data_IF_734157706139
#
_entry.id   IF_734157706139
#
_cell.length_a   1.000
_cell.length_b   1.000
_cell.length_c   1.000
_cell.angle_alpha   90.00
_cell.angle_beta   90.00
_cell.angle_gamma   90.00
#
_symmetry.space_group_name_H-M   'P 1'
#
loop_
_entity.id
_entity.type
_entity.pdbx_description
1 polymer ?
#
# COMPACT_ATOMS: atom_id res chain seq x y z
N UNK A 1 15.13 22.58 20.43
CA UNK A 1 14.45 21.30 19.57
C UNK A 1 15.10 21.32 17.92
N UNK A 2 15.63 20.89 17.63
CA UNK A 2 16.30 21.34 16.33
C UNK A 2 15.04 20.36 15.22
N UNK A 3 14.43 20.77 14.56
CA UNK A 3 13.41 20.16 13.70
C UNK A 3 14.28 20.47 12.49
N UNK A 4 15.43 18.86 12.30
CA UNK A 4 15.54 18.77 10.72
C UNK A 4 14.58 18.68 9.78
N UNK A 5 14.36 19.66 8.60
CA UNK A 5 13.16 19.65 7.50
C UNK A 5 14.02 19.02 6.60
N UNK A 6 13.48 17.61 6.35
CA UNK A 6 13.89 16.84 5.16
C UNK A 6 12.85 17.42 3.74
N UNK A 7 13.37 18.14 3.09
CA UNK A 7 13.15 18.46 1.81
C UNK A 7 13.59 17.02 0.77
N UNK A 8 12.11 16.27 0.46
CA UNK A 8 12.56 15.44 -0.57
C UNK A 8 11.21 15.72 -1.65
N UNK A 9 11.94 16.40 -2.73
CA UNK A 9 11.11 16.49 -3.89
C UNK A 9 10.18 15.08 -4.38
N UNK A 10 9.27 14.09 -3.60
CA UNK A 10 8.86 13.02 -4.12
C UNK A 10 7.87 13.67 -5.18
N UNK A 11 7.82 13.55 -6.33
CA UNK A 11 6.81 13.65 -7.38
C UNK A 11 5.97 12.05 -7.78
N UNK A 12 4.86 11.49 -7.69
CA UNK A 12 3.97 10.39 -7.65
C UNK A 12 3.10 10.74 -8.99
N UNK A 13 2.92 10.09 -9.86
CA UNK A 13 2.13 9.82 -10.87
C UNK A 13 1.26 8.54 -11.07
N UNK A 14 -0.09 8.20 -11.77
CA UNK A 14 -0.11 7.03 -12.00
C UNK A 14 -1.45 7.29 -13.15
N UNK A 15 -1.61 6.44 -13.88
CA UNK A 15 -2.48 6.74 -14.90
C UNK A 15 -2.58 5.42 -16.01
N UNK A 16 -4.07 5.18 -16.47
CA UNK A 16 -4.58 3.86 -17.20
C UNK A 16 -3.62 3.58 -17.68
N UNK A 17 -2.95 4.37 -18.99
CA UNK A 17 -2.39 4.40 -20.53
C UNK A 17 -3.25 3.82 -21.52
N UNK A 18 -2.97 3.28 -22.68
CA UNK A 18 -3.83 3.40 -23.56
C UNK A 18 -4.59 1.69 -23.85
N UNK A 19 -4.44 0.84 -23.36
CA UNK A 19 -4.72 -0.03 -23.45
C UNK A 19 -5.98 -0.90 -22.50
N UNK A 20 -5.80 -0.40 -21.22
CA UNK A 20 -6.09 -0.84 -19.99
C UNK A 20 -7.63 0.13 -20.05
N UNK A 21 -8.98 -0.58 -19.61
CA UNK A 21 -10.18 -0.12 -19.64
C UNK A 21 -10.28 0.92 -17.77
N UNK A 22 -9.20 0.15 -16.95
CA UNK A 22 -9.08 0.99 -15.52
C UNK A 22 -7.49 0.99 -15.02
N UNK A 23 -7.21 1.54 -14.51
CA UNK A 23 -6.77 1.88 -13.25
C UNK A 23 -6.41 0.95 -11.75
N UNK A 24 -5.17 -0.21 -11.92
CA UNK A 24 -5.63 -1.43 -11.14
C UNK A 24 -4.21 -0.26 -9.95
N UNK A 25 -3.55 0.07 -10.18
CA UNK A 25 -2.51 0.90 -9.41
C UNK A 25 -2.82 2.01 -8.19
N UNK A 26 -1.92 1.62 -7.26
CA UNK A 26 -2.64 2.41 -6.60
C UNK A 26 -1.06 3.45 -5.40
N UNK A 27 -0.81 3.97 -4.84
CA UNK A 27 0.51 4.89 -4.20
C UNK A 27 0.07 4.89 -3.19
N UNK A 28 1.39 5.35 -1.84
CA UNK A 28 1.27 5.95 -1.05
C UNK A 28 2.83 7.04 -1.35
N UNK A 29 2.70 8.04 -0.98
CA UNK A 29 3.87 9.24 -0.99
C UNK A 29 3.97 9.96 0.60
N UNK A 30 4.89 10.09 1.10
CA UNK A 30 4.67 10.75 2.46
C UNK A 30 6.73 11.16 2.72
N UNK A 31 6.80 11.97 3.62
CA UNK A 31 8.01 12.23 3.97
C UNK A 31 9.04 11.28 4.03
N UNK A 32 8.44 10.11 4.80
CA UNK A 32 9.27 8.43 5.43
C UNK A 32 9.55 7.12 4.51
N UNK A 33 8.11 7.22 3.77
CA UNK A 33 7.68 6.24 3.10
C UNK A 33 7.36 6.26 2.02
N UNK A 34 7.34 5.63 1.03
CA UNK A 34 6.34 5.60 -0.24
C UNK A 34 6.28 4.12 -0.47
N UNK A 35 5.14 3.66 -0.91
CA UNK A 35 4.69 2.74 -1.77
C UNK A 35 3.97 2.82 -3.04
N UNK A 36 4.17 1.84 -3.60
CA UNK A 36 3.18 0.89 -4.67
C UNK A 36 2.62 0.16 -5.08
N UNK A 37 1.22 -0.13 -5.17
CA UNK A 37 0.59 -1.60 -5.52
C UNK A 37 0.20 -1.65 -6.74
N UNK A 38 0.41 -2.75 -7.77
CA UNK A 38 -0.20 -3.32 -8.48
C UNK A 38 -1.33 -4.16 -8.70
N UNK A 39 -2.57 -4.09 -9.11
CA UNK A 39 -3.50 -4.72 -8.79
C UNK A 39 -3.40 -6.08 -10.38
N UNK A 40 -3.52 -7.01 -9.71
CA UNK A 40 -3.36 -8.13 -11.28
C UNK A 40 -4.42 -8.08 -11.96
N UNK A 41 -3.97 -7.49 -13.28
CA UNK A 41 -5.17 -7.03 -14.35
C UNK A 41 -5.66 -8.95 -14.82
N UNK A 42 -6.77 -8.63 -15.34
CA UNK A 42 -7.51 -9.88 -15.50
C UNK A 42 -8.12 -10.84 -14.72
N UNK A 43 -7.76 -10.36 -13.32
CA UNK A 43 -8.71 -11.15 -11.73
C UNK A 43 -9.92 -10.08 -11.72
N UNK A 44 -10.81 -10.06 -11.09
CA UNK A 44 -12.18 -9.61 -10.83
C UNK A 44 -11.02 -8.88 -9.30
N UNK A 45 -11.26 -7.46 -9.43
CA UNK A 45 -10.90 -6.50 -8.01
C UNK A 45 -9.49 -6.13 -7.75
N UNK A 46 -8.66 -5.86 -8.79
CA UNK A 46 -7.65 -6.05 -9.03
C UNK A 46 -7.43 -4.34 -8.39
N UNK A 47 -8.31 -3.41 -8.82
CA UNK A 47 -8.00 -2.05 -8.23
C UNK A 47 -8.29 -2.29 -6.60
N UNK A 48 -9.29 -3.07 -6.07
CA UNK A 48 -9.87 -2.86 -4.83
C UNK A 48 -8.49 -3.85 -4.29
N UNK A 49 -7.84 -4.70 -4.92
CA UNK A 49 -7.03 -5.15 -4.20
C UNK A 49 -5.59 -3.80 -3.72
N UNK A 50 -5.55 -3.10 -4.68
CA UNK A 50 -4.23 -2.43 -4.72
C UNK A 50 -4.42 -0.97 -3.69
N UNK A 51 -5.65 -1.00 -3.48
CA UNK A 51 -5.96 0.30 -3.02
C UNK A 51 -6.50 -0.19 -1.83
N UNK A 52 -6.61 -1.03 -0.79
CA UNK A 52 -6.65 -1.88 0.28
C UNK A 52 -5.67 -2.24 0.70
N UNK A 53 -4.38 -2.80 0.10
CA UNK A 53 -3.04 -3.23 0.67
C UNK A 53 -2.29 -1.37 0.72
N UNK A 54 -2.50 -0.41 0.26
CA UNK A 54 -2.00 0.91 0.28
C UNK A 54 -2.83 1.63 1.13
N UNK A 55 -4.12 1.39 1.63
CA UNK A 55 -4.80 2.07 2.95
C UNK A 55 -4.39 1.20 4.20
N UNK A 56 -3.95 -0.06 4.15
CA UNK A 56 -3.36 -0.88 5.49
C UNK A 56 -2.08 -0.15 5.79
N UNK A 57 -1.19 0.44 4.51
CA UNK A 57 0.29 0.33 5.15
C UNK A 57 0.17 1.65 5.19
N UNK A 58 -0.94 3.05 4.78
CA UNK A 58 -1.24 4.58 5.52
C UNK A 58 -1.54 4.11 6.64
N UNK A 59 -1.95 3.43 7.14
CA UNK A 59 -2.68 3.14 8.58
C UNK A 59 -1.56 2.52 9.56
N UNK A 60 -0.58 1.76 8.78
CA UNK A 60 0.50 1.53 9.82
C UNK A 60 1.65 2.60 9.51
N UNK A 61 1.72 3.21 8.66
CA UNK A 61 2.87 4.57 8.51
C UNK A 61 3.23 4.84 10.03
N UNK A 62 2.88 5.39 10.80
CA UNK A 62 2.57 6.33 11.67
C UNK A 62 3.67 5.43 12.85
N UNK A 63 3.71 3.75 12.62
CA UNK A 63 4.39 2.70 13.61
C UNK A 63 5.95 2.44 12.68
N UNK A 64 5.98 2.39 11.37
CA UNK A 64 7.09 2.03 10.37
C UNK A 64 7.81 3.46 10.33
N UNK A 65 7.28 4.28 10.50
CA UNK A 65 8.35 5.70 11.00
C UNK A 65 8.77 6.13 11.41
N UNK A 66 8.77 5.52 12.55
CA UNK A 66 8.71 6.14 14.14
C UNK A 66 10.17 5.78 14.27
N UNK A 67 10.80 7.55 14.45
CA UNK A 67 12.48 7.89 14.57
C UNK A 67 12.68 6.99 15.55
N UNK A 68 12.37 6.34 16.77
CA UNK A 68 12.90 5.33 17.66
C UNK A 68 13.27 4.54 17.75
N UNK A 69 12.19 3.80 16.54
CA UNK A 69 12.08 2.19 16.06
C UNK A 69 13.92 1.64 15.39
N UNK A 70 14.15 1.05 16.26
CA UNK A 70 15.71 0.25 15.59
C UNK A 70 14.97 -0.23 14.41
N UNK A 71 16.36 -0.57 13.07
CA UNK A 71 16.23 -0.97 12.15
C UNK A 71 15.32 -2.64 12.08
N UNK A 72 15.99 -3.45 12.87
CA UNK A 72 15.58 -5.12 13.15
C UNK A 72 13.63 -4.62 13.60
N UNK A 73 13.38 -3.83 14.31
CA UNK A 73 11.89 -3.73 14.93
C UNK A 73 11.07 -3.15 13.68
N UNK A 74 11.70 -2.41 12.48
CA UNK A 74 11.47 -1.61 11.42
C UNK A 74 11.21 -2.93 10.75
N UNK A 75 11.97 -3.52 10.60
CA UNK A 75 11.84 -4.72 9.75
C UNK A 75 10.57 -5.68 9.54
N UNK A 76 10.70 -5.90 10.89
CA UNK A 76 9.37 -7.01 11.46
C UNK A 76 7.96 -6.38 11.58
N UNK A 77 8.02 -5.05 11.81
CA UNK A 77 6.58 -4.21 11.66
C UNK A 77 6.75 -4.10 10.03
N UNK A 78 7.30 -4.04 9.51
CA UNK A 78 7.06 -4.08 7.68
C UNK A 78 6.54 -5.49 7.09
N UNK A 79 6.95 -6.69 7.89
CA UNK A 79 6.64 -7.69 7.53
C UNK A 79 5.13 -8.02 8.00
N UNK A 80 4.99 -7.71 9.46
CA UNK A 80 3.59 -7.49 10.02
C UNK A 80 2.95 -7.34 9.34
N UNK A 81 2.85 -6.12 8.50
CA UNK A 81 2.23 -5.26 7.84
C UNK A 81 1.57 -5.83 6.71
N UNK A 82 2.55 -6.55 5.75
CA UNK A 82 2.35 -7.13 4.81
C UNK A 82 1.57 -8.32 4.79
N UNK A 83 0.97 -9.03 6.08
CA UNK A 83 1.18 -10.03 6.55
C UNK A 83 -0.63 -9.45 6.72
N UNK A 84 -1.01 -8.89 7.35
CA UNK A 84 -1.99 -7.38 7.76
C UNK A 84 -2.65 -7.43 6.20
N UNK A 85 -2.10 -6.93 5.18
CA UNK A 85 -2.55 -6.17 4.03
C UNK A 85 -3.23 -7.40 2.90
N UNK A 86 -2.41 -9.00 3.65
CA UNK A 86 -3.06 -10.20 2.88
C UNK A 86 -4.17 -10.30 3.25
N UNK A 87 -4.33 -10.51 5.14
CA UNK A 87 -5.71 -10.82 5.76
C UNK A 87 -6.62 -9.55 5.21
N UNK A 88 -6.34 -8.78 4.97
CA UNK A 88 -7.08 -7.39 4.54
C UNK A 88 -8.49 -7.70 3.08
N UNK A 89 -7.23 -8.44 2.23
CA UNK A 89 -7.16 -8.51 0.69
C UNK A 89 -8.85 -9.79 0.97
N UNK A 90 -7.83 -10.85 1.43
CA UNK A 90 -8.74 -11.88 2.18
C UNK A 90 -10.05 -11.63 2.70
N UNK A 91 -9.96 -10.74 3.62
CA UNK A 91 -11.53 -10.73 4.48
C UNK A 91 -12.61 -9.54 3.02
N UNK A 92 -12.29 -8.89 2.18
CA UNK A 92 -12.75 -7.99 1.51
C UNK A 92 -13.47 -9.17 0.43
N UNK A 93 -12.65 -10.69 -0.09
CA UNK A 93 -12.99 -11.06 -0.92
C UNK A 93 -14.19 -12.07 -0.45
N UNK A 94 -14.00 -12.19 1.07
CA UNK A 94 -14.83 -13.24 2.02
C UNK A 94 -15.94 -12.26 1.75
N UNK A 95 -16.20 -10.98 2.50
CA UNK A 95 -17.40 -10.20 2.40
C UNK A 95 -18.18 -9.61 1.18
N UNK A 96 -17.46 -10.03 -0.22
CA UNK A 96 -17.59 -9.55 -1.46
C UNK A 96 -17.22 -10.83 -1.90
N UNK A 97 -18.34 -11.85 -2.66
CA UNK A 97 -18.13 -13.34 -2.97
C UNK A 97 -17.55 -12.78 -4.63
N UNK A 98 -18.50 -11.71 -5.21
CA UNK A 98 -17.33 -11.52 -6.41
C UNK A 98 -16.72 -11.33 -7.09
N UNK A 99 -15.63 -10.64 -5.71
CA UNK A 99 -14.19 -10.70 -5.58
C UNK A 99 -13.39 -11.78 -5.20
N UNK A 100 -13.69 -12.72 -5.30
CA UNK A 100 -13.26 -14.38 -5.34
C UNK A 100 -12.03 -14.60 -5.95
N UNK A 101 -10.70 -14.59 -5.75
CA UNK A 101 -9.43 -14.46 -6.58
C UNK A 101 -8.98 -13.21 -6.85
N UNK A 102 -9.38 -12.20 -5.92
CA UNK A 102 -8.53 -10.92 -6.21
C UNK A 102 -7.69 -10.85 -5.32
N UNK A 103 -6.68 -10.62 -6.21
CA UNK A 103 -5.39 -10.18 -5.38
C UNK A 103 -3.94 -11.01 -6.77
#
# INVERSE_FOLDING_TARGET
MNRNLYFSEIAWRSEVGLHREGNEDSGLVSSTLVAVADGMGGYVGGEIASSTVIRKLESARSLISHEEIDPQSREEFLRSAVEDMDNAIAAVAEERPELSGMG
#
